data_IF_157819645137
#
_entry.id   IF_157819645137
#
_cell.length_a   1.000
_cell.length_b   1.000
_cell.length_c   1.000
_cell.angle_alpha   90.00
_cell.angle_beta   90.00
_cell.angle_gamma   90.00
#
_symmetry.space_group_name_H-M   'P 1'
#
loop_
_entity.id
_entity.type
_entity.pdbx_description
1 polymer ?
#
# COMPACT_ATOMS: atom_id res chain seq x y z
N UNK A 1 4.29 3.52 20.35
CA UNK A 1 5.08 2.74 18.98
C UNK A 1 3.73 2.51 17.97
N UNK A 2 3.95 3.20 16.90
CA UNK A 2 2.96 3.16 15.90
C UNK A 2 3.35 4.03 14.56
N UNK A 3 2.08 4.87 13.61
CA UNK A 3 2.38 5.73 12.52
C UNK A 3 2.87 6.78 13.12
N UNK A 4 4.45 6.88 12.76
CA UNK A 4 4.61 8.66 13.30
C UNK A 4 4.20 9.74 12.20
N UNK A 5 4.77 11.16 12.81
CA UNK A 5 3.85 12.03 12.34
C UNK A 5 4.56 12.35 10.68
N UNK A 6 5.59 11.73 10.42
CA UNK A 6 5.99 11.69 8.45
C UNK A 6 5.37 10.37 8.16
N UNK A 7 4.31 9.72 8.25
CA UNK A 7 3.71 8.92 7.80
C UNK A 7 4.40 7.62 7.87
N UNK A 8 5.28 7.11 8.56
CA UNK A 8 6.18 5.72 8.06
C UNK A 8 5.37 5.03 9.68
N UNK A 9 4.84 3.29 9.49
CA UNK A 9 5.37 2.62 10.53
C UNK A 9 6.13 2.34 11.16
N UNK A 10 6.41 2.62 12.63
CA UNK A 10 7.69 2.33 13.16
C UNK A 10 8.19 1.27 13.32
N UNK A 11 7.37 0.22 13.18
CA UNK A 11 7.76 -1.41 13.29
C UNK A 11 7.85 -1.89 11.61
N UNK A 12 7.50 -1.20 10.81
CA UNK A 12 7.76 -1.75 9.33
C UNK A 12 8.96 -1.68 9.07
N UNK A 13 9.54 -2.10 7.69
CA UNK A 13 10.73 -2.30 7.50
C UNK A 13 10.97 -1.37 6.59
N UNK A 14 11.73 0.18 6.40
CA UNK A 14 11.87 1.15 5.51
C UNK A 14 12.98 0.78 4.55
N UNK A 15 11.94 0.62 3.18
CA UNK A 15 12.65 0.30 1.91
C UNK A 15 12.36 1.26 1.21
N UNK A 16 12.91 2.95 1.19
CA UNK A 16 12.42 4.02 0.21
C UNK A 16 11.96 3.66 -1.42
N UNK A 17 11.00 3.50 -1.88
CA UNK A 17 11.11 3.15 -3.98
C UNK A 17 11.17 5.14 -3.96
N UNK A 18 11.29 4.60 -5.59
CA UNK A 18 12.24 5.98 -6.44
C UNK A 18 11.26 6.92 -6.28
N UNK A 19 11.89 8.67 -5.52
CA UNK A 19 11.12 9.34 -5.41
C UNK A 19 9.81 10.06 -6.41
N UNK A 20 10.46 9.83 -7.62
CA UNK A 20 9.46 10.22 -8.76
C UNK A 20 8.35 9.65 -9.12
N UNK A 21 8.17 8.41 -9.07
CA UNK A 21 7.17 7.62 -8.59
C UNK A 21 5.53 7.73 -7.49
N UNK A 22 5.36 8.86 -7.81
CA UNK A 22 4.68 9.32 -7.03
C UNK A 22 3.65 10.43 -7.65
N UNK A 23 2.51 10.81 -7.59
CA UNK A 23 1.69 11.91 -7.90
C UNK A 23 2.64 13.36 -7.16
N UNK A 24 2.84 14.69 -7.26
CA UNK A 24 2.89 15.55 -6.36
C UNK A 24 2.10 16.27 -6.00
N UNK A 25 0.36 15.40 -5.80
CA UNK A 25 -0.54 15.80 -4.87
C UNK A 25 -0.06 15.18 -3.13
N UNK A 26 -0.11 15.34 -2.05
CA UNK A 26 -0.10 14.55 -1.14
C UNK A 26 -1.75 13.57 -1.26
N UNK A 27 -1.36 12.64 -0.24
CA UNK A 27 -2.83 11.30 -0.46
C UNK A 27 -3.16 11.87 0.85
N UNK A 28 -4.81 11.54 0.65
CA UNK A 28 -5.60 12.54 2.08
C UNK A 28 -6.16 11.35 2.48
N UNK A 29 -5.41 9.77 2.39
CA UNK A 29 -6.03 8.94 3.31
C UNK A 29 -6.93 8.32 3.70
N UNK A 30 -7.94 8.21 2.74
CA UNK A 30 -9.38 8.23 3.01
C UNK A 30 -9.99 6.91 3.40
N UNK A 31 -8.86 5.97 2.15
CA UNK A 31 -9.24 4.47 1.94
C UNK A 31 -7.88 3.57 2.42
N UNK A 32 -8.12 2.54 2.48
CA UNK A 32 -6.95 1.24 2.75
C UNK A 32 -7.78 0.36 1.56
N UNK A 33 -6.47 0.17 0.80
CA UNK A 33 -7.05 -0.90 -0.50
C UNK A 33 -5.89 -1.52 -0.60
N UNK A 34 -6.28 -2.94 -0.09
CA UNK A 34 -5.23 -3.77 -0.28
C UNK A 34 -5.23 -4.57 -1.56
N UNK A 35 -4.21 -4.80 -1.76
CA UNK A 35 -4.07 -5.72 -3.42
C UNK A 35 -3.03 -6.84 -2.84
N UNK A 36 -3.62 -7.81 -3.96
CA UNK A 36 -2.57 -9.14 -4.04
C UNK A 36 -1.77 -8.90 -5.08
N UNK A 37 -0.62 -8.73 -5.02
CA UNK A 37 0.68 -8.86 -5.83
C UNK A 37 0.74 -10.41 -6.44
N UNK A 38 0.26 -9.85 -8.04
CA UNK A 38 0.94 -11.49 -8.62
C UNK A 38 2.98 -11.45 -8.58
N UNK A 39 3.16 -12.70 -7.73
CA UNK A 39 4.19 -12.95 -7.72
C UNK A 39 5.00 -12.37 -6.44
N UNK A 40 6.43 -13.12 -6.41
CA UNK A 40 7.20 -12.66 -4.99
C UNK A 40 7.46 -11.35 -4.87
N UNK A 41 7.77 -10.72 -3.63
CA UNK A 41 8.78 -9.42 -3.41
C UNK A 41 10.00 -9.00 -4.30
N UNK A 42 10.68 -9.66 -4.67
CA UNK A 42 11.79 -9.49 -5.50
C UNK A 42 11.56 -9.14 -6.70
N UNK A 43 10.48 -10.09 -7.48
CA UNK A 43 10.20 -9.99 -8.60
C UNK A 43 9.11 -8.53 -8.34
N UNK A 44 8.30 -8.54 -7.76
CA UNK A 44 7.67 -6.81 -7.39
C UNK A 44 8.43 -5.54 -7.39
N UNK A 45 9.37 -6.03 -6.47
CA UNK A 45 10.54 -4.82 -6.14
C UNK A 45 11.45 -4.37 -7.72
N UNK A 46 11.92 -5.23 -8.47
CA UNK A 46 12.34 -5.00 -9.53
C UNK A 46 11.41 -3.94 -10.67
N UNK A 47 9.89 -4.40 -10.54
CA UNK A 47 9.07 -3.27 -11.07
C UNK A 47 9.06 -1.92 -10.22
N UNK A 48 9.20 -2.20 -9.44
CA UNK A 48 8.92 -0.57 -8.07
C UNK A 48 10.36 0.23 -8.97
N UNK A 49 11.86 -0.71 -8.79
CA UNK A 49 12.64 0.33 -9.59
C UNK A 49 13.19 0.34 -10.75
N UNK A 50 12.72 -0.18 -11.64
CA UNK A 50 12.87 -0.01 -13.42
C UNK A 50 12.70 1.39 -13.47
N UNK A 51 13.29 2.11 -13.92
CA UNK A 51 13.56 3.97 -14.31
C UNK A 51 13.11 3.71 -15.91
N UNK A 52 12.87 2.32 -16.74
CA UNK A 52 12.64 2.42 -18.03
C UNK A 52 11.60 3.48 -18.40
N UNK A 53 11.65 4.13 -19.45
CA UNK A 53 10.69 5.47 -19.76
C UNK A 53 10.59 4.91 -21.54
N UNK A 54 9.35 5.35 -21.93
CA UNK A 54 8.86 5.20 -23.12
C UNK A 54 9.86 6.64 -24.13
N UNK A 55 9.49 6.89 -25.30
CA UNK A 55 10.20 7.95 -26.11
C UNK A 55 9.60 9.22 -26.07
N UNK A 56 8.44 9.50 -24.99
CA UNK A 56 7.77 10.55 -24.70
C UNK A 56 8.49 10.93 -23.19
N UNK A 57 9.07 9.86 -22.63
CA UNK A 57 9.98 10.55 -21.16
C UNK A 57 8.62 9.54 -20.06
N UNK A 58 7.66 8.87 -20.50
CA UNK A 58 6.85 8.80 -19.54
C UNK A 58 7.44 7.08 -19.06
N UNK A 59 6.85 6.76 -17.91
CA UNK A 59 7.44 5.34 -17.40
C UNK A 59 6.61 4.48 -18.46
N UNK A 60 7.23 3.00 -18.51
CA UNK A 60 6.32 2.00 -19.39
C UNK A 60 5.71 1.87 -18.51
N UNK A 61 4.49 0.71 -19.17
CA UNK A 61 3.34 -0.08 -17.96
C UNK A 61 3.94 -0.97 -16.99
N UNK A 62 5.34 -1.38 -17.26
CA UNK A 62 5.84 -2.52 -16.51
C UNK A 62 6.56 -1.08 -15.17
N UNK A 63 7.02 -0.24 -15.67
CA UNK A 63 7.88 0.81 -14.53
C UNK A 63 7.15 1.18 -14.05
N UNK A 64 5.97 1.89 -14.53
CA UNK A 64 4.73 3.03 -13.67
C UNK A 64 4.14 2.07 -12.05
N UNK A 65 4.39 1.83 -11.36
CA UNK A 65 3.95 1.08 -10.25
C UNK A 65 4.97 1.86 -8.88
N UNK A 66 3.82 1.90 -8.29
CA UNK A 66 4.15 2.30 -6.64
C UNK A 66 2.98 1.97 -5.57
N UNK A 67 3.42 1.22 -4.69
CA UNK A 67 2.33 1.47 -3.42
C UNK A 67 2.90 1.72 -2.20
N UNK A 68 2.52 2.01 -1.13
CA UNK A 68 2.55 2.16 0.65
C UNK A 68 3.49 1.24 1.08
N UNK A 69 3.22 0.04 0.82
CA UNK A 69 4.19 -1.02 1.43
C UNK A 69 3.84 -2.38 0.73
N UNK A 70 4.61 -3.45 1.18
CA UNK A 70 4.39 -4.89 0.94
C UNK A 70 4.16 -5.40 1.98
N UNK A 71 3.69 -6.79 1.87
CA UNK A 71 3.12 -7.27 3.43
C UNK A 71 3.43 -9.35 2.56
N UNK A 72 4.22 -9.32 3.86
CA UNK A 72 5.07 -11.18 3.39
C UNK A 72 4.06 -11.94 3.70
N UNK A 73 3.87 -12.97 2.99
CA UNK A 73 3.72 -14.12 3.23
C UNK A 73 3.72 -14.33 5.24
N UNK A 74 4.84 -14.23 6.01
CA UNK A 74 4.80 -14.11 7.25
C UNK A 74 4.42 -12.64 8.16
N UNK A 75 4.18 -12.03 7.38
CA UNK A 75 2.85 -10.32 7.93
C UNK A 75 4.29 -9.88 8.31
N UNK A 76 5.41 -9.76 7.95
CA UNK A 76 6.37 -8.81 7.72
C UNK A 76 6.02 -7.86 6.87
N UNK A 77 6.04 -6.16 7.66
CA UNK A 77 5.91 -4.58 6.40
C UNK A 77 7.18 -4.91 6.08
N UNK A 78 7.10 -3.97 4.75
CA UNK A 78 7.78 -3.46 3.94
C UNK A 78 7.49 -2.37 3.66
N UNK A 79 7.70 -0.89 4.32
CA UNK A 79 6.94 0.14 3.66
C UNK A 79 8.26 1.25 2.51
N UNK A 80 7.66 1.29 1.41
CA UNK A 80 8.09 2.13 0.42
C UNK A 80 8.11 3.64 0.62
N UNK A 81 7.00 3.91 0.95
CA UNK A 81 6.56 5.45 1.10
C UNK A 81 5.67 5.78 2.42
N UNK A 82 6.00 6.98 2.40
CA UNK A 82 5.15 7.46 3.66
C UNK A 82 3.64 7.49 3.29
N UNK A 83 2.48 6.89 4.37
CA UNK A 83 1.48 7.33 4.01
C UNK A 83 0.66 8.89 3.38
N UNK A 84 1.34 9.54 3.40
CA UNK A 84 0.79 11.06 3.09
C UNK A 84 1.72 11.39 1.86
N UNK A 85 1.88 9.93 1.10
CA UNK A 85 2.45 10.37 -0.62
C UNK A 85 1.18 9.24 -1.41
N UNK A 86 0.79 9.89 -2.86
CA UNK A 86 0.06 9.57 -3.91
C UNK A 86 0.75 8.74 -4.90
N UNK A 87 0.65 7.10 -4.47
CA UNK A 87 0.93 5.97 -5.11
C UNK A 87 -0.03 5.70 -5.72
N UNK A 88 0.84 5.76 -7.44
CA UNK A 88 0.50 4.65 -9.07
C UNK A 88 -0.31 2.79 -8.90
N UNK A 89 -1.02 2.86 -7.81
CA UNK A 89 -1.68 1.88 -7.57
C UNK A 89 -2.85 0.73 -7.90
N UNK A 90 -3.82 2.27 -8.27
CA UNK A 90 -4.93 1.82 -8.17
C UNK A 90 -5.89 2.20 -9.18
N UNK A 91 -4.84 2.34 -10.62
CA UNK A 91 -5.47 2.55 -12.21
C UNK A 91 -6.15 3.73 -12.35
N UNK A 92 -6.48 4.58 -11.41
CA UNK A 92 -7.16 5.86 -11.54
C UNK A 92 -6.40 7.24 -10.44
N UNK A 93 -6.21 8.63 -10.73
CA UNK A 93 -5.98 8.86 -9.52
C UNK A 93 -6.61 9.52 -8.14
N UNK A 94 -7.89 9.15 -8.89
CA UNK A 94 -9.07 9.48 -7.59
C UNK A 94 -8.41 9.02 -6.40
N UNK A 95 -8.69 7.74 -6.94
CA UNK A 95 -8.15 6.21 -5.85
C UNK A 95 -6.52 5.94 -5.12
N UNK A 96 -5.42 6.73 -6.25
CA UNK A 96 -4.25 6.79 -5.83
C UNK A 96 -3.99 7.81 -4.75
N UNK A 97 -4.95 9.19 -5.06
CA UNK A 97 -4.55 10.96 -4.91
C UNK A 97 -5.36 10.73 -3.10
N UNK A 98 -6.47 9.46 -3.05
CA UNK A 98 -7.10 9.29 -1.38
C UNK A 98 -7.03 8.14 -1.24
N UNK A 99 -6.27 6.81 -1.74
CA UNK A 99 -5.92 5.49 -1.06
C UNK A 99 -4.51 5.07 -0.49
N UNK A 100 -4.53 4.46 0.66
CA UNK A 100 -3.44 4.13 1.10
C UNK A 100 -3.52 2.32 0.57
N UNK A 101 -2.60 2.10 -0.39
CA UNK A 101 -2.13 0.82 -0.91
C UNK A 101 -1.00 -0.22 -0.37
N UNK A 102 -1.88 -1.59 0.00
CA UNK A 102 -0.25 -2.36 0.59
C UNK A 102 -0.78 -3.52 -0.73
N UNK A 103 0.19 -4.48 -0.69
CA UNK A 103 0.03 -5.52 -1.61
C UNK A 103 0.34 -6.58 -0.60
N UNK A 104 -0.15 -6.90 -1.16
CA UNK A 104 0.18 -8.45 -0.10
C UNK A 104 0.98 -10.16 -0.97
N UNK A 105 2.06 -10.44 -0.71
CA UNK A 105 2.04 -10.90 -1.29
C UNK A 105 1.28 -12.35 -2.05
N UNK A 106 1.72 -12.44 -2.73
CA UNK A 106 1.25 -13.60 -4.10
C UNK A 106 2.01 -14.65 -4.69
N UNK A 107 1.48 -15.51 -4.97
CA UNK A 107 2.36 -16.97 -5.78
C UNK A 107 2.70 -16.05 -7.17
N UNK A 108 2.92 -17.44 -7.62
CA UNK A 108 3.24 -16.89 -9.64
C UNK A 108 1.77 -16.83 -10.21
N UNK A 109 0.81 -17.52 -9.75
CA UNK A 109 -0.59 -17.38 -10.13
C UNK A 109 -1.90 -17.27 -8.99
N UNK A 110 -1.76 -16.43 -8.15
CA UNK A 110 -2.14 -16.46 -6.97
C UNK A 110 -4.24 -16.18 -6.51
N UNK A 111 -4.40 -16.60 -7.78
CA UNK A 111 -5.92 -17.16 -8.10
C UNK A 111 -6.85 -17.85 -6.68
N UNK A 112 -7.69 -17.07 -6.26
CA UNK A 112 -7.80 -17.61 -5.37
C UNK A 112 -7.32 -18.20 -3.96
N UNK A 113 -6.08 -17.83 -3.90
CA UNK A 113 -4.74 -17.50 -2.73
C UNK A 113 -4.99 -16.86 -1.59
N UNK A 114 -5.51 -17.84 -0.61
CA UNK A 114 -5.95 -17.09 0.88
C UNK A 114 -5.13 -16.49 1.32
N UNK A 115 -5.59 -15.28 2.04
CA UNK A 115 -4.34 -14.68 2.47
C UNK A 115 -4.11 -15.48 4.16
N UNK A 116 -2.67 -15.38 4.41
CA UNK A 116 -2.22 -15.70 5.65
C UNK A 116 -2.34 -15.15 7.11
N UNK A 117 -2.43 -16.31 8.04
CA UNK A 117 -2.80 -15.23 9.62
C UNK A 117 -1.98 -14.02 9.59
N UNK A 118 -0.94 -13.95 9.57
CA UNK A 118 0.39 -12.68 9.25
C UNK A 118 -0.27 -11.91 7.82
N UNK A 119 -1.01 -12.07 7.17
CA UNK A 119 -0.70 -11.03 6.49
C UNK A 119 -2.19 -10.50 6.72
N UNK A 120 -3.30 -11.04 7.05
CA UNK A 120 -4.34 -10.69 7.82
C UNK A 120 -4.31 -9.61 8.90
N UNK A 121 -3.06 -10.03 10.15
CA UNK A 121 -2.74 -9.43 11.13
C UNK A 121 -1.82 -7.74 10.84
N UNK A 122 -1.21 -7.91 9.74
CA UNK A 122 -0.91 -7.07 9.51
C UNK A 122 -1.46 -5.89 8.66
N UNK A 123 -2.48 -6.53 8.09
CA UNK A 123 -3.69 -5.26 7.56
C UNK A 123 -4.64 -4.89 8.98
N UNK A 124 -5.03 -5.61 9.95
CA UNK A 124 -5.66 -5.24 10.52
C UNK A 124 -5.25 -4.14 11.74
N UNK A 125 -3.61 -4.22 11.80
CA UNK A 125 -2.96 -2.98 12.71
C UNK A 125 -2.70 -2.42 11.52
N UNK A 126 -2.19 -2.32 10.56
CA UNK A 126 -2.72 -1.16 9.32
C UNK A 126 -3.50 -0.36 9.34
N UNK A 127 -4.99 -0.72 9.65
CA UNK A 127 -5.89 -0.12 9.24
C UNK A 127 -6.11 0.66 10.74
N UNK A 128 -6.33 -0.35 12.02
CA UNK A 128 -5.98 0.15 13.22
C UNK A 128 -5.23 1.60 13.53
N UNK A 129 -4.16 1.78 13.09
CA UNK A 129 -3.11 2.60 13.21
C UNK A 129 -3.20 3.80 12.38
N UNK A 130 -3.80 3.83 10.97
CA UNK A 130 -4.38 4.58 10.23
C UNK A 130 -5.90 5.06 10.75
N UNK A 131 -6.16 4.34 11.56
CA UNK A 131 -7.67 4.89 11.73
C UNK A 131 -7.28 6.09 12.95
N UNK A 132 -6.36 5.29 14.07
CA UNK A 132 -5.45 6.31 15.40
C UNK A 132 -5.56 7.36 14.77
N UNK A 133 -4.32 7.49 13.43
CA UNK A 133 -3.54 8.31 13.04
C UNK A 133 -5.03 9.64 12.55
N UNK A 134 -5.79 9.32 12.26
CA UNK A 134 -7.42 10.03 11.38
C UNK A 134 -7.58 10.56 12.55
N UNK A 135 -7.59 9.98 13.37
CA UNK A 135 -9.14 10.06 14.43
C UNK A 135 -10.08 9.02 14.07
N UNK A 136 -10.26 8.60 13.09
CA UNK A 136 -11.73 7.89 12.89
C UNK A 136 -12.10 6.46 13.84
N UNK A 137 -13.07 6.40 14.49
CA UNK A 137 -13.64 5.19 15.21
C UNK A 137 -14.60 4.58 14.44
N UNK A 138 -15.12 4.85 13.03
CA UNK A 138 -15.62 3.68 12.45
C UNK A 138 -14.95 3.51 10.89
N UNK A 139 -15.26 2.14 10.51
CA UNK A 139 -14.82 1.64 9.10
C UNK A 139 -16.20 1.37 8.44
N UNK A 140 -15.77 1.08 6.80
CA UNK A 140 -17.04 0.70 6.33
C UNK A 140 -16.38 0.08 5.46
N UNK A 141 -17.14 -1.11 4.98
CA UNK A 141 -16.75 -1.67 2.98
C UNK A 141 -17.94 -0.73 2.80
N UNK A 142 -17.07 -0.67 1.17
CA UNK A 142 -18.78 -0.34 0.02
C UNK A 142 -19.82 -0.94 -0.01
N UNK A 143 -20.79 -0.38 0.09
CA UNK A 143 -21.92 -0.84 0.60
C UNK A 143 -22.60 -2.03 1.54
N UNK A 144 -21.42 -1.96 2.48
CA UNK A 144 -21.36 -2.92 3.50
C UNK A 144 -22.42 -1.91 4.98
N UNK A 145 -22.39 -2.48 5.98
CA UNK A 145 -22.58 -1.61 7.23
C UNK A 145 -21.28 -1.11 7.91
N UNK A 146 -21.79 -0.12 8.64
CA UNK A 146 -20.99 0.60 9.75
C UNK A 146 -20.44 -0.01 10.46
N UNK A 147 -19.39 -0.27 11.33
CA UNK A 147 -18.76 -0.96 12.17
C UNK A 147 -17.99 0.13 13.05
N UNK A 148 -17.93 -0.11 14.37
CA UNK A 148 -17.26 0.74 15.49
C UNK A 148 -16.07 0.25 15.72
N UNK A 149 -14.72 0.89 16.17
CA UNK A 149 -13.96 0.10 16.57
C UNK A 149 -13.79 0.57 17.25
N UNK A 150 -13.22 0.36 18.42
CA UNK A 150 -12.60 0.21 19.99
C UNK A 150 -11.31 0.25 19.96
N UNK A 151 -11.05 1.84 19.79
CA UNK A 151 -9.36 1.95 19.03
C UNK A 151 -8.72 1.76 20.94
#
# INVERSE_FOLDING_TARGET
MGLTADGWFDWAERYPGPPDKVYSEPNTAQLYVPHSAVGYYAGWLSRLNSQERDAAGRYTAYAAASVHGFIMYDGKVIQHYPITASCWASGNRRANTTGIAFENEGGYDPVDEPLTAGQIASNVRIVRELMKWRGLTKVQRPGGPVVSVSL
#
